data_IF_149816371379
#
_entry.id   IF_149816371379
#
_cell.length_a   1.000
_cell.length_b   1.000
_cell.length_c   1.000
_cell.angle_alpha   90.00
_cell.angle_beta   90.00
_cell.angle_gamma   90.00
#
_symmetry.space_group_name_H-M   'P 1'
#
loop_
_entity.id
_entity.type
_entity.pdbx_description
1 polymer ?
#
# COMPACT_ATOMS: atom_id res chain seq x y z
N UNK A 1 32.73 -0.86 30.80
CA UNK A 1 32.06 0.42 30.23
C UNK A 1 31.11 0.35 29.15
N UNK A 2 30.06 0.60 29.66
CA UNK A 2 28.30 1.18 28.04
C UNK A 2 28.68 1.96 28.17
N UNK A 3 29.20 2.66 26.64
CA UNK A 3 29.15 4.13 26.21
C UNK A 3 27.68 4.28 25.74
N UNK A 4 26.88 4.81 26.33
CA UNK A 4 25.85 5.26 25.73
C UNK A 4 25.69 6.07 24.98
N UNK A 5 25.31 6.17 23.56
CA UNK A 5 25.67 7.26 23.08
C UNK A 5 23.91 7.93 22.59
N UNK A 6 23.18 8.58 23.45
CA UNK A 6 22.25 9.33 22.98
C UNK A 6 22.58 10.14 22.43
N UNK A 7 21.84 10.53 20.96
CA UNK A 7 22.21 11.57 20.17
C UNK A 7 21.16 12.64 20.81
N UNK A 8 21.99 13.80 20.60
CA UNK A 8 21.61 15.14 21.05
C UNK A 8 20.77 15.73 19.84
N UNK A 9 20.39 14.96 18.64
CA UNK A 9 19.79 15.49 17.98
C UNK A 9 17.98 15.54 18.59
N UNK A 10 18.15 14.42 19.04
CA UNK A 10 16.34 14.02 19.82
C UNK A 10 15.79 15.40 20.88
N UNK A 11 16.67 15.66 21.41
CA UNK A 11 16.61 16.55 22.68
C UNK A 11 16.27 17.80 22.39
N UNK A 12 16.26 18.71 21.40
CA UNK A 12 15.66 19.83 21.13
C UNK A 12 14.06 20.14 20.30
N UNK A 13 13.50 18.89 20.45
CA UNK A 13 11.89 18.43 19.69
C UNK A 13 11.48 18.28 20.75
N UNK A 14 11.91 18.17 21.84
CA UNK A 14 11.21 17.33 23.33
C UNK A 14 10.75 18.72 24.13
N UNK A 15 11.37 19.93 23.91
CA UNK A 15 11.49 21.17 24.41
C UNK A 15 9.86 21.88 24.39
N UNK A 16 9.33 21.44 23.89
CA UNK A 16 7.75 21.12 23.38
C UNK A 16 6.51 20.79 24.38
N UNK A 17 6.87 19.83 24.90
CA UNK A 17 5.97 18.95 25.48
C UNK A 17 5.59 19.00 26.68
N UNK A 18 6.39 19.86 27.21
CA UNK A 18 5.50 20.40 29.21
C UNK A 18 3.73 20.69 29.20
N UNK A 19 3.62 19.86 29.18
CA UNK A 19 1.95 19.84 29.08
C UNK A 19 1.18 18.52 29.43
N UNK A 20 1.00 18.46 30.81
CA UNK A 20 0.36 17.29 31.85
C UNK A 20 1.21 15.49 31.89
N UNK A 21 1.69 15.02 32.90
CA UNK A 21 2.15 13.30 33.23
C UNK A 21 0.90 12.78 32.70
N UNK A 22 0.37 12.56 31.97
CA UNK A 22 -0.50 11.42 31.50
C UNK A 22 -0.65 10.90 30.25
N UNK A 23 -0.23 11.23 29.70
CA UNK A 23 -0.07 11.03 27.92
C UNK A 23 1.26 10.74 27.38
N UNK A 24 1.15 9.25 26.60
CA UNK A 24 2.48 9.48 25.61
C UNK A 24 2.36 10.71 25.00
N UNK A 25 3.16 11.61 24.76
CA UNK A 25 3.32 12.88 24.26
C UNK A 25 3.80 12.18 22.38
N UNK A 26 3.57 12.90 21.62
CA UNK A 26 3.65 12.96 20.14
C UNK A 26 4.80 12.26 20.24
N UNK A 27 5.09 10.81 18.75
CA UNK A 27 5.73 10.43 18.49
C UNK A 27 6.45 11.18 16.98
N UNK A 28 7.26 11.38 16.85
CA UNK A 28 7.60 11.83 15.62
C UNK A 28 8.33 10.14 15.08
N UNK A 29 8.50 10.24 13.70
CA UNK A 29 8.41 9.26 12.93
C UNK A 29 9.02 9.18 11.61
N UNK A 30 9.90 8.39 10.90
CA UNK A 30 10.27 8.64 9.21
C UNK A 30 10.25 7.67 8.72
N UNK A 31 10.80 7.89 7.62
CA UNK A 31 11.09 6.66 6.40
C UNK A 31 11.71 7.60 5.85
N UNK A 32 13.25 7.12 5.22
CA UNK A 32 13.92 7.34 3.81
C UNK A 32 14.16 5.87 3.41
N UNK A 33 13.19 5.99 1.54
CA UNK A 33 13.96 4.72 1.23
C UNK A 33 14.01 5.10 -0.45
N UNK A 34 15.35 4.55 -0.48
CA UNK A 34 15.89 4.99 -1.93
C UNK A 34 16.41 3.52 -3.08
N UNK A 35 16.11 3.53 -3.81
CA UNK A 35 16.73 2.73 -4.70
C UNK A 35 17.11 3.09 -5.77
N UNK A 36 18.32 2.56 -6.51
CA UNK A 36 18.54 2.49 -7.80
C UNK A 36 18.11 1.23 -8.66
N UNK A 37 17.29 1.82 -10.00
CA UNK A 37 16.27 0.92 -10.65
C UNK A 37 16.85 1.68 -11.98
N UNK A 38 17.00 0.03 -12.46
CA UNK A 38 17.08 -0.23 -13.86
C UNK A 38 15.88 -0.63 -14.56
N UNK A 39 15.40 -0.27 -15.64
CA UNK A 39 14.22 -0.50 -16.26
C UNK A 39 14.12 -0.45 -17.83
N UNK A 40 13.44 -1.81 -18.52
CA UNK A 40 13.77 -1.82 -19.73
C UNK A 40 12.77 -1.02 -20.56
N UNK A 41 11.48 -0.51 -20.14
CA UNK A 41 10.57 0.46 -20.74
C UNK A 41 10.07 1.82 -19.88
N UNK A 42 10.60 1.63 -18.42
CA UNK A 42 9.93 2.46 -17.57
C UNK A 42 8.62 2.97 -17.30
N UNK A 43 7.53 1.78 -17.83
CA UNK A 43 6.33 1.95 -17.97
C UNK A 43 5.51 1.59 -16.90
N UNK A 44 6.41 0.74 -16.30
CA UNK A 44 5.79 0.00 -14.77
C UNK A 44 6.14 0.60 -13.34
N UNK A 45 7.15 1.70 -13.86
CA UNK A 45 7.39 2.32 -12.55
C UNK A 45 6.14 2.85 -11.29
N UNK A 46 7.32 2.26 -9.91
CA UNK A 46 6.00 3.13 -9.26
C UNK A 46 6.24 4.45 -8.79
N UNK A 47 6.92 4.94 -8.64
CA UNK A 47 7.78 6.53 -8.22
C UNK A 47 7.00 7.15 -9.23
N UNK A 48 6.73 7.08 -10.32
CA UNK A 48 6.92 7.89 -11.09
C UNK A 48 7.73 9.19 -11.46
N UNK A 49 8.88 9.30 -10.83
CA UNK A 49 9.58 10.23 -10.55
C UNK A 49 9.88 10.98 -11.83
N UNK A 50 9.64 11.32 -12.53
CA UNK A 50 9.63 11.69 -14.68
C UNK A 50 8.74 12.15 -15.24
N UNK A 51 7.28 11.59 -14.71
CA UNK A 51 6.58 12.22 -15.38
C UNK A 51 6.21 11.23 -16.71
N UNK A 52 6.75 10.05 -16.74
CA UNK A 52 7.19 9.33 -17.73
C UNK A 52 5.12 8.87 -18.08
N UNK A 53 5.21 9.73 -19.36
CA UNK A 53 3.59 9.08 -20.43
C UNK A 53 4.34 7.67 -20.64
N UNK A 54 3.98 6.71 -20.12
CA UNK A 54 3.98 5.62 -20.73
C UNK A 54 3.06 4.69 -21.66
N UNK A 55 3.61 5.68 -22.81
CA UNK A 55 3.02 4.51 -23.89
C UNK A 55 3.90 3.51 -24.22
N UNK A 56 2.93 2.29 -23.91
CA UNK A 56 3.36 0.62 -24.37
C UNK A 56 4.09 0.35 -25.53
N UNK A 57 4.52 1.46 -25.90
CA UNK A 57 5.47 1.22 -27.54
C UNK A 57 7.04 2.55 -27.51
N UNK A 58 7.15 2.88 -26.39
CA UNK A 58 8.08 4.16 -26.06
C UNK A 58 9.31 3.78 -25.47
N UNK A 59 10.25 2.92 -26.36
CA UNK A 59 11.56 2.78 -25.52
C UNK A 59 12.21 4.34 -25.20
N UNK A 60 11.70 4.95 -25.09
CA UNK A 60 12.21 6.70 -24.48
C UNK A 60 12.70 6.69 -23.26
N UNK A 61 12.21 5.55 -22.31
CA UNK A 61 11.88 5.70 -20.93
C UNK A 61 12.66 4.24 -19.80
N UNK A 62 13.53 3.52 -21.23
CA UNK A 62 14.45 2.69 -20.86
C UNK A 62 15.45 3.27 -19.82
N UNK A 63 16.12 2.77 -18.79
CA UNK A 63 17.02 3.77 -18.77
C UNK A 63 17.18 3.51 -16.60
N UNK A 64 18.11 3.84 -16.34
CA UNK A 64 18.20 3.68 -14.48
C UNK A 64 17.88 5.14 -13.76
N UNK A 65 17.07 4.76 -12.58
CA UNK A 65 16.88 6.16 -12.03
C UNK A 65 17.18 5.36 -10.33
N UNK A 66 17.30 6.46 -9.60
CA UNK A 66 17.03 6.94 -8.01
C UNK A 66 15.84 7.28 -8.02
N UNK A 67 15.04 6.48 -7.23
CA UNK A 67 13.81 6.37 -7.01
C UNK A 67 13.80 6.87 -5.42
N UNK A 68 12.36 7.53 -4.91
CA UNK A 68 11.89 7.14 -3.61
C UNK A 68 10.65 6.77 -3.51
N UNK A 69 11.19 5.73 -2.56
CA UNK A 69 9.74 4.62 -2.41
C UNK A 69 9.12 5.02 -1.75
N UNK A 70 8.29 6.42 -1.40
CA UNK A 70 7.40 6.88 -0.64
C UNK A 70 8.18 7.17 1.06
N UNK A 71 9.20 7.83 0.73
CA UNK A 71 10.08 8.76 2.15
C UNK A 71 8.94 9.00 2.46
N UNK A 72 8.66 9.14 4.16
CA UNK A 72 7.65 10.04 4.58
C UNK A 72 8.07 10.42 5.78
N UNK A 73 7.03 11.21 6.49
CA UNK A 73 7.86 12.12 7.65
C UNK A 73 6.12 12.04 8.54
N UNK A 74 6.21 11.68 9.56
CA UNK A 74 4.96 11.82 10.60
C UNK A 74 5.07 12.12 12.00
N UNK A 75 4.06 12.64 12.42
CA UNK A 75 3.69 12.54 13.60
C UNK A 75 2.59 12.36 14.09
N UNK A 76 2.52 10.83 15.65
CA UNK A 76 0.98 10.23 16.00
C UNK A 76 1.41 10.10 17.45
N UNK A 77 0.17 10.07 18.13
CA UNK A 77 -0.07 10.13 19.54
C UNK A 77 -1.40 9.72 20.07
N UNK A 78 -1.71 9.48 21.28
CA UNK A 78 -2.73 8.98 22.17
C UNK A 78 -2.39 10.11 23.66
N UNK A 79 -3.89 10.25 23.95
CA UNK A 79 -4.14 11.12 25.28
C UNK A 79 -5.04 10.06 25.73
N UNK A 80 -5.37 9.60 26.99
CA UNK A 80 -6.49 9.16 27.74
C UNK A 80 -7.14 10.40 28.37
N UNK A 81 -8.76 10.89 27.93
CA UNK A 81 -9.15 11.85 27.71
C UNK A 81 -9.86 11.53 29.56
N UNK A 82 -10.59 9.68 29.37
CA UNK A 82 -10.83 9.42 30.82
C UNK A 82 -10.94 8.01 30.94
N UNK A 83 -11.59 6.91 31.64
CA UNK A 83 -11.37 5.88 31.49
C UNK A 83 -12.21 5.12 30.82
N UNK A 84 -11.58 4.25 29.86
CA UNK A 84 -11.58 3.33 28.53
C UNK A 84 -12.17 4.34 27.24
N UNK A 85 -11.63 5.86 27.50
CA UNK A 85 -11.78 6.71 26.27
C UNK A 85 -10.47 7.23 25.71
N UNK A 86 -9.35 7.08 24.82
CA UNK A 86 -8.45 7.35 24.81
C UNK A 86 -8.81 8.12 22.95
N UNK A 87 -8.09 9.75 23.18
CA UNK A 87 -8.26 10.45 21.61
C UNK A 87 -6.74 9.91 21.16
N UNK A 88 -6.74 9.51 19.80
CA UNK A 88 -5.43 9.14 18.52
C UNK A 88 -5.40 10.31 17.55
N UNK A 89 -4.24 10.17 17.18
CA UNK A 89 -4.45 11.25 16.15
C UNK A 89 -2.88 10.82 15.18
N UNK A 90 -3.13 11.02 13.97
CA UNK A 90 -1.70 10.74 12.99
C UNK A 90 -1.71 11.78 12.11
N UNK A 91 -0.54 12.41 11.61
CA UNK A 91 -0.03 13.68 10.48
C UNK A 91 0.89 12.83 9.93
N UNK A 92 0.73 12.69 8.86
CA UNK A 92 1.90 11.76 8.21
C UNK A 92 2.10 12.64 6.43
N UNK A 93 2.87 12.95 5.92
CA UNK A 93 3.54 13.45 5.02
C UNK A 93 3.86 12.52 3.98
N UNK A 94 4.47 12.30 2.72
CA UNK A 94 5.36 11.72 2.01
C UNK A 94 6.13 12.69 1.60
N UNK A 95 7.59 12.54 1.52
CA UNK A 95 8.78 13.53 0.86
C UNK A 95 9.14 13.29 -0.08
N UNK A 96 9.19 13.56 -1.13
CA UNK A 96 9.28 13.99 -2.54
C UNK A 96 10.29 15.17 -2.73
N UNK A 97 11.72 15.00 -2.60
CA UNK A 97 13.00 15.47 -2.52
C UNK A 97 13.85 15.24 -2.99
N UNK A 98 13.76 14.24 -4.35
CA UNK A 98 14.89 13.87 -4.64
C UNK A 98 14.94 14.03 -6.16
N UNK A 99 13.75 14.39 -6.18
CA UNK A 99 13.34 14.61 -8.09
C UNK A 99 13.26 16.34 -7.94
N UNK A 100 13.95 16.78 -9.35
CA UNK A 100 13.58 18.57 -9.31
C UNK A 100 12.23 18.97 -9.73
N UNK A 101 11.00 17.94 -9.60
CA UNK A 101 9.48 18.67 -10.31
C UNK A 101 8.98 17.90 -8.78
N UNK A 102 7.98 18.62 -8.96
CA UNK A 102 6.56 18.70 -7.65
C UNK A 102 6.72 19.35 -6.55
N UNK A 103 5.41 18.98 -5.90
CA UNK A 103 5.48 19.45 -4.63
C UNK A 103 6.08 18.46 -3.77
N UNK A 104 7.37 18.95 -2.77
CA UNK A 104 8.18 18.15 -1.69
C UNK A 104 7.32 17.01 -0.75
N UNK A 105 6.20 17.84 -0.29
CA UNK A 105 5.43 17.05 0.61
C UNK A 105 3.70 16.62 0.17
N UNK A 106 3.47 15.26 -0.37
CA UNK A 106 2.26 15.10 -0.38
C UNK A 106 1.65 14.33 0.62
N UNK A 107 0.34 14.41 0.72
CA UNK A 107 -0.65 14.27 1.45
C UNK A 107 -0.79 12.67 2.18
N UNK A 108 -0.82 11.82 3.44
CA UNK A 108 -0.47 10.82 3.25
C UNK A 108 -2.08 10.51 4.57
N UNK A 109 -1.42 9.84 5.40
CA UNK A 109 -2.87 9.28 6.79
C UNK A 109 -2.58 10.78 7.45
N UNK A 110 -4.28 11.53 7.85
CA UNK A 110 -4.03 12.20 8.70
C UNK A 110 -5.12 12.65 9.19
N UNK A 111 -5.97 11.89 10.44
CA UNK A 111 -6.89 11.91 11.09
C UNK A 111 -7.08 12.00 12.43
N UNK A 112 -8.30 12.51 13.49
CA UNK A 112 -8.39 12.12 14.69
C UNK A 112 -9.30 11.49 14.74
N UNK A 113 -9.56 10.60 16.19
CA UNK A 113 -10.06 9.53 16.51
C UNK A 113 -10.33 9.22 17.96
N UNK A 114 -11.36 8.58 18.37
CA UNK A 114 -11.59 8.23 19.52
C UNK A 114 -11.70 6.49 19.70
N UNK A 115 -10.82 6.32 20.20
CA UNK A 115 -11.00 5.00 20.35
C UNK A 115 -11.39 4.53 21.95
N UNK A 116 -12.17 3.31 21.89
CA UNK A 116 -13.18 3.10 22.96
C UNK A 116 -13.23 1.13 23.61
N UNK A 117 -13.67 1.02 24.26
CA UNK A 117 -14.35 -0.30 24.54
C UNK A 117 -14.95 -0.61 23.21
N UNK A 118 -15.92 -0.05 23.29
CA UNK A 118 -16.63 -0.52 21.60
C UNK A 118 -15.98 -0.59 20.17
N UNK A 119 -14.89 0.01 20.05
CA UNK A 119 -13.87 -0.16 18.89
C UNK A 119 -13.38 1.54 18.72
N UNK A 120 -12.73 1.93 17.74
CA UNK A 120 -12.15 3.00 17.46
C UNK A 120 -12.83 3.89 16.10
N UNK A 121 -13.27 4.60 16.24
CA UNK A 121 -13.81 5.74 14.98
C UNK A 121 -12.51 7.06 14.72
N UNK A 122 -12.49 7.12 13.74
CA UNK A 122 -11.95 7.81 12.84
C UNK A 122 -12.29 9.04 12.19
N UNK A 123 -11.93 10.84 11.83
CA UNK A 123 -12.77 11.21 11.08
C UNK A 123 -11.06 11.67 10.14
N UNK A 124 -11.09 11.98 9.14
CA UNK A 124 -9.91 12.71 8.18
C UNK A 124 -9.65 11.95 7.01
N UNK A 125 -8.44 11.60 7.03
CA UNK A 125 -7.66 11.11 5.58
C UNK A 125 -7.27 9.64 6.20
N UNK A 126 -7.24 8.70 6.00
CA UNK A 126 -6.56 7.26 5.81
C UNK A 126 -6.46 6.18 4.73
N UNK A 127 -6.15 5.11 4.91
CA UNK A 127 -6.28 3.85 3.85
C UNK A 127 -7.85 3.36 3.98
N UNK A 128 -8.26 3.05 2.79
CA UNK A 128 -9.39 2.22 3.23
C UNK A 128 -9.80 0.78 3.55
N UNK A 129 -10.97 0.98 4.46
CA UNK A 129 -10.61 -0.80 5.39
C UNK A 129 -10.50 -1.75 4.28
N UNK A 130 -11.56 -1.40 2.88
CA UNK A 130 -10.90 -2.45 1.80
C UNK A 130 -9.13 -2.52 1.23
N UNK A 131 -8.29 -1.28 1.37
CA UNK A 131 -6.91 -1.75 1.01
C UNK A 131 -6.14 -2.28 2.39
N UNK A 132 -6.61 -1.82 3.63
CA UNK A 132 -6.07 -2.27 4.67
C UNK A 132 -6.46 -4.29 4.93
N UNK A 133 -7.73 -4.74 3.94
CA UNK A 133 -7.64 -5.69 4.59
C UNK A 133 -6.55 -6.60 3.45
N UNK A 134 -6.04 -6.46 3.00
CA UNK A 134 -4.52 -6.92 2.42
C UNK A 134 -3.81 -7.51 3.35
N UNK A 135 -3.97 -6.80 4.66
CA UNK A 135 -2.59 -7.29 5.80
C UNK A 135 -1.15 -7.25 5.63
N UNK A 136 -0.63 -8.38 5.54
CA UNK A 136 0.84 -8.44 4.99
C UNK A 136 1.02 -9.23 3.70
N UNK A 137 0.08 -9.47 3.17
CA UNK A 137 0.09 -10.28 1.30
C UNK A 137 0.77 -9.87 0.53
N UNK A 138 0.34 -8.33 0.50
CA UNK A 138 1.96 -7.32 -0.31
C UNK A 138 3.74 -7.52 0.42
N UNK A 139 4.12 -8.26 0.01
CA UNK A 139 5.50 -8.38 0.49
C UNK A 139 6.61 -7.81 -0.07
N UNK A 140 6.16 -7.13 -0.94
CA UNK A 140 7.07 -5.97 -2.11
C UNK A 140 6.40 -4.58 -1.77
N UNK A 141 5.70 -4.37 -0.72
CA UNK A 141 5.04 -2.90 -0.97
C UNK A 141 5.96 -1.91 -0.91
N UNK A 142 5.27 -0.55 -1.44
CA UNK A 142 6.16 0.49 -2.06
C UNK A 142 7.83 0.55 -3.05
N UNK A 143 7.01 -0.50 -3.30
CA UNK A 143 8.36 -0.73 -4.69
C UNK A 143 7.54 -1.22 -6.01
N UNK A 144 8.56 -1.32 -6.72
CA UNK A 144 8.24 -1.51 -8.55
C UNK A 144 7.84 -2.49 -7.98
N UNK A 145 7.78 -3.81 -7.28
CA UNK A 145 6.71 -4.85 -7.57
C UNK A 145 5.69 -5.08 -6.24
N UNK A 146 5.28 -3.80 -5.79
CA UNK A 146 3.94 -3.15 -4.95
C UNK A 146 2.43 -4.11 -5.70
N UNK A 147 1.85 -4.82 -4.86
CA UNK A 147 0.58 -5.51 -5.69
C UNK A 147 -0.20 -4.74 -5.90
N UNK A 148 -0.09 -3.30 -5.83
CA UNK A 148 -0.67 -2.18 -6.04
C UNK A 148 -1.09 -1.94 -7.78
N UNK A 149 0.30 -2.84 -8.03
CA UNK A 149 0.83 -2.36 -9.76
C UNK A 149 -0.24 -3.20 -10.55
N UNK A 150 -1.16 -4.08 -10.19
CA UNK A 150 -2.09 -5.17 -10.43
C UNK A 150 -2.92 -4.90 -9.85
N UNK A 151 -3.31 -4.65 -8.75
CA UNK A 151 -4.68 -4.63 -8.13
C UNK A 151 -5.34 -3.09 -7.88
N UNK A 152 -6.35 -2.91 -8.03
CA UNK A 152 -7.55 -1.92 -8.36
C UNK A 152 -7.59 -1.68 -6.48
N UNK A 153 -8.35 -0.58 -6.42
CA UNK A 153 -8.49 -0.01 -5.25
C UNK A 153 -7.93 0.39 -4.41
N UNK A 154 -6.68 0.59 -4.20
CA UNK A 154 -5.52 0.30 -3.42
C UNK A 154 -5.38 1.90 -2.87
N UNK A 155 -5.78 2.69 -2.22
CA UNK A 155 -6.70 3.96 -2.13
C UNK A 155 -6.84 4.30 -0.42
N UNK A 156 -6.08 5.76 -0.49
CA UNK A 156 -6.25 6.25 0.53
C UNK A 156 -7.18 7.58 0.28
N UNK A 157 -8.45 7.27 1.20
CA UNK A 157 -9.78 8.36 0.98
C UNK A 157 -9.24 9.27 2.15
N UNK A 158 -9.59 10.57 1.85
CA UNK A 158 -9.99 12.05 2.39
C UNK A 158 -11.29 12.13 3.02
N UNK A 159 -11.79 13.51 3.53
CA UNK A 159 -12.60 13.74 3.96
C UNK A 159 -14.06 12.44 4.61
N UNK A 160 -13.19 11.01 5.17
CA UNK A 160 -13.80 10.17 5.44
C UNK A 160 -14.00 9.76 6.37
N UNK A 161 -14.75 9.01 7.19
CA UNK A 161 -15.28 8.15 8.55
C UNK A 161 -14.57 6.56 8.58
N UNK A 162 -14.11 6.33 9.69
CA UNK A 162 -14.11 4.76 9.59
C UNK A 162 -14.06 4.23 11.15
N UNK A 163 -14.56 3.02 11.32
CA UNK A 163 -14.94 2.23 12.16
C UNK A 163 -14.03 1.22 12.43
N UNK A 164 -13.66 0.63 13.16
CA UNK A 164 -12.86 -0.71 13.47
C UNK A 164 -13.05 -1.20 14.91
N UNK A 165 -13.76 -2.18 15.05
CA UNK A 165 -14.72 -3.18 15.88
C UNK A 165 -13.67 -3.34 16.79
N UNK A 166 -13.90 -3.69 18.28
CA UNK A 166 -12.85 -4.24 19.50
C UNK A 166 -12.83 -5.77 18.43
N UNK A 167 -11.47 -6.63 19.15
CA UNK A 167 -11.20 -8.45 18.90
C UNK A 167 -12.53 -8.96 18.77
N UNK A 168 -13.15 -9.51 18.04
CA UNK A 168 -14.69 -10.43 18.66
C UNK A 168 -13.83 -12.09 19.13
N UNK A 169 -13.63 -12.62 20.30
CA UNK A 169 -13.63 -14.30 20.29
C UNK A 169 -12.04 -13.51 20.33
N UNK A 170 -10.99 -12.58 20.64
CA UNK A 170 -9.61 -12.37 20.45
C UNK A 170 -9.31 -12.64 18.80
N UNK A 171 -9.98 -12.75 18.09
CA UNK A 171 -9.18 -13.23 16.45
C UNK A 171 -10.28 -12.68 15.52
N UNK A 172 -11.30 -11.34 15.28
CA UNK A 172 -12.15 -10.92 14.70
C UNK A 172 -12.41 -9.74 14.70
N UNK A 173 -11.85 -9.19 14.13
CA UNK A 173 -11.95 -7.41 13.79
C UNK A 173 -13.50 -7.41 12.25
N UNK A 174 -13.72 -6.46 12.20
CA UNK A 174 -15.19 -5.93 11.54
C UNK A 174 -14.73 -4.01 11.71
N UNK A 175 -14.25 -3.91 10.37
CA UNK A 175 -14.15 -2.93 9.98
C UNK A 175 -15.38 -2.03 8.88
N UNK A 176 -15.28 -0.94 9.12
CA UNK A 176 -15.84 -0.10 7.87
C UNK A 176 -15.58 1.45 7.52
N UNK A 177 -15.56 1.69 6.11
CA UNK A 177 -15.28 2.97 6.26
C UNK A 177 -16.18 4.23 5.36
N UNK A 178 -16.81 5.56 5.09
CA UNK A 178 -17.25 5.96 4.53
C UNK A 178 -16.66 7.32 3.57
N UNK A 179 -16.99 7.77 2.80
CA UNK A 179 -16.32 8.64 1.84
C UNK A 179 -17.25 9.65 1.65
N UNK A 180 -17.30 11.07 2.93
CA UNK A 180 -17.91 11.70 1.83
C UNK A 180 -18.19 12.97 0.59
N UNK A 181 -19.59 13.07 0.42
CA UNK A 181 -19.55 13.12 -1.31
C UNK A 181 -18.26 14.89 -1.64
N UNK A 182 -18.17 15.26 -0.83
CA UNK A 182 -17.19 16.67 -1.57
C UNK A 182 -16.04 16.17 -1.96
N UNK A 183 -15.61 14.70 -1.87
CA UNK A 183 -14.21 14.23 -2.40
C UNK A 183 -13.95 13.12 -3.64
N UNK A 184 -15.50 13.14 -3.87
CA UNK A 184 -15.65 12.41 -5.10
C UNK A 184 -15.28 12.74 -6.05
N UNK A 185 -14.03 12.56 -6.59
CA UNK A 185 -13.41 12.80 -8.14
C UNK A 185 -13.27 11.88 -9.19
N UNK A 186 -14.47 11.22 -9.14
CA UNK A 186 -14.87 9.87 -9.94
C UNK A 186 -16.05 11.36 -10.74
N UNK A 187 -16.62 10.66 -11.60
CA UNK A 187 -17.56 11.40 -12.60
C UNK A 187 -19.25 10.81 -11.68
N UNK A 188 -19.49 11.85 -11.09
CA UNK A 188 -20.49 12.02 -10.20
C UNK A 188 -21.30 10.76 -10.00
N UNK A 189 -21.11 9.47 -9.53
CA UNK A 189 -22.26 8.82 -9.77
C UNK A 189 -22.89 9.24 -8.10
N UNK A 190 -24.24 9.07 -8.29
CA UNK A 190 -25.11 9.38 -7.33
C UNK A 190 -25.01 8.69 -6.37
N UNK A 191 -24.04 7.57 -5.96
CA UNK A 191 -23.73 6.19 -5.08
C UNK A 191 -23.27 6.88 -3.46
N UNK A 192 -23.11 5.94 -2.56
CA UNK A 192 -22.11 6.19 -1.56
C UNK A 192 -20.89 5.70 -1.69
N UNK A 193 -20.29 5.75 -1.22
CA UNK A 193 -18.82 5.47 -1.39
C UNK A 193 -18.35 5.14 -0.39
N UNK A 194 -18.07 3.53 0.21
CA UNK A 194 -17.86 3.22 1.48
C UNK A 194 -16.96 1.67 0.87
N UNK A 195 -16.39 1.62 2.12
CA UNK A 195 -15.90 0.15 2.26
C UNK A 195 -15.85 -0.75 3.50
N UNK A 196 -16.32 -1.93 3.40
CA UNK A 196 -16.43 -3.22 4.79
C UNK A 196 -15.36 -3.76 4.70
N UNK A 197 -14.92 -4.21 5.51
CA UNK A 197 -13.80 -5.78 6.01
C UNK A 197 -14.31 -6.59 7.02
N UNK A 198 -14.26 -7.84 6.99
CA UNK A 198 -13.88 -8.81 8.04
C UNK A 198 -12.47 -9.22 8.32
N UNK A 199 -11.80 -9.34 8.79
CA UNK A 199 -10.50 -9.90 9.37
C UNK A 199 -10.18 -11.09 10.20
N UNK A 200 -9.71 -12.17 10.01
CA UNK A 200 -9.50 -13.70 11.28
C UNK A 200 -7.80 -13.25 11.36
N UNK A 201 -7.10 -13.33 12.57
CA UNK A 201 -6.09 -13.48 12.65
C UNK A 201 -5.10 -12.40 13.06
N UNK A 202 -4.10 -12.77 12.62
CA UNK A 202 -3.05 -11.01 12.81
C UNK A 202 -1.85 -11.46 11.66
N UNK A 203 -2.60 -10.32 10.98
CA UNK A 203 -1.20 -10.31 9.92
C UNK A 203 0.18 -9.56 9.81
N UNK A 204 -0.01 -9.86 11.06
CA UNK A 204 1.90 -9.50 11.61
C UNK A 204 2.48 -10.92 12.15
N UNK A 205 1.72 -11.99 12.43
CA UNK A 205 2.04 -13.15 12.91
C UNK A 205 2.71 -12.99 14.05
N UNK A 206 2.26 -12.38 14.93
CA UNK A 206 2.90 -11.80 16.19
C UNK A 206 1.50 -13.13 17.11
N UNK A 207 0.49 -13.08 16.87
CA UNK A 207 -0.29 -13.74 18.18
C UNK A 207 -0.86 -14.93 17.39
N UNK A 208 -0.88 -14.85 16.02
CA UNK A 208 -1.29 -16.40 15.48
C UNK A 208 -0.31 -16.59 14.53
N UNK A 209 -0.57 -17.25 13.72
CA UNK A 209 0.66 -18.03 12.27
C UNK A 209 -0.65 -17.97 11.33
N UNK A 210 -1.56 -17.54 11.15
CA UNK A 210 -2.64 -17.56 10.22
C UNK A 210 -3.12 -15.97 10.47
N UNK A 211 -3.45 -15.16 9.07
CA UNK A 211 -4.43 -14.26 8.73
C UNK A 211 -5.67 -14.36 7.76
N UNK A 212 -7.14 -14.39 7.58
CA UNK A 212 -7.98 -14.33 6.69
C UNK A 212 -8.56 -13.16 6.08
N UNK A 213 -8.88 -12.46 5.36
CA UNK A 213 -9.48 -11.80 5.07
C UNK A 213 -10.53 -11.76 4.29
N UNK A 214 -12.21 -10.88 4.21
CA UNK A 214 -12.58 -10.63 3.31
C UNK A 214 -12.80 -9.21 3.30
N UNK A 215 -13.19 -8.44 1.90
CA UNK A 215 -13.48 -6.95 2.26
C UNK A 215 -14.32 -6.84 0.49
N UNK A 216 -14.98 -5.49 0.51
CA UNK A 216 -15.61 -5.15 -0.35
C UNK A 216 -15.53 -3.77 -0.12
N UNK A 217 -15.61 -2.93 -1.43
CA UNK A 217 -15.54 -1.71 -1.92
C UNK A 217 -16.51 -1.40 -2.46
N UNK A 218 -17.27 -0.33 -2.53
CA UNK A 218 -18.28 0.16 -3.23
C UNK A 218 -18.05 1.55 -3.82
N UNK A 219 -17.81 1.75 -4.88
CA UNK A 219 -17.34 3.24 -5.62
C UNK A 219 -16.36 3.95 -5.69
N UNK A 220 -15.31 3.69 -3.86
CA UNK A 220 -14.17 4.44 -3.82
C UNK A 220 -13.15 4.17 -4.74
N UNK A 221 -12.29 5.39 -5.32
CA UNK A 221 -11.66 5.07 -6.39
C UNK A 221 -12.52 4.65 -7.36
N UNK A 222 -13.35 4.44 -7.62
CA UNK A 222 -14.26 4.69 -9.14
C UNK A 222 -14.14 3.10 -9.84
N UNK A 223 -14.31 2.04 -8.13
CA UNK A 223 -14.16 0.29 -8.52
C UNK A 223 -15.35 0.21 -7.40
N UNK A 224 -16.05 -0.39 -8.20
CA UNK A 224 -16.73 -1.80 -6.70
C UNK A 224 -16.41 -3.11 -6.87
N UNK A 225 -15.65 -3.31 -5.82
CA UNK A 225 -14.84 -5.28 -5.86
C UNK A 225 -15.14 -5.86 -4.59
N UNK A 226 -14.99 -7.05 -4.66
CA UNK A 226 -14.67 -7.64 -3.53
C UNK A 226 -13.45 -8.05 -3.36
N UNK A 227 -12.98 -8.54 -2.56
CA UNK A 227 -11.45 -9.06 -2.43
C UNK A 227 -11.15 -10.68 -1.21
N UNK A 228 -10.83 -11.24 -1.46
CA UNK A 228 -10.52 -12.52 -0.33
C UNK A 228 -8.93 -12.22 -0.32
N UNK A 229 -8.44 -12.29 1.03
CA UNK A 229 -6.85 -12.44 1.46
C UNK A 229 -6.81 -13.47 2.35
N UNK A 230 -5.66 -14.19 2.27
CA UNK A 230 -5.52 -15.18 3.11
C UNK A 230 -3.51 -15.56 3.28
N UNK A 231 -3.54 -15.65 4.70
CA UNK A 231 -1.80 -15.98 4.76
C UNK A 231 -1.15 -16.99 5.51
N UNK A 232 -0.60 -17.72 6.06
CA UNK A 232 -0.12 -18.53 6.78
C UNK A 232 1.40 -18.80 6.94
N UNK A 233 2.00 -18.78 8.26
CA UNK A 233 3.17 -18.92 8.48
C UNK A 233 3.10 -20.69 9.15
N UNK A 234 4.50 -20.76 8.72
CA UNK A 234 5.01 -21.95 8.92
C UNK A 234 6.48 -22.67 9.23
N UNK A 235 7.00 -22.38 10.34
CA UNK A 235 8.40 -22.01 10.41
C UNK A 235 8.93 -21.26 9.98
N UNK A 236 10.00 -21.43 9.16
CA UNK A 236 10.60 -19.99 8.35
C UNK A 236 9.81 -19.63 7.13
N UNK A 237 9.11 -20.34 6.57
CA UNK A 237 8.10 -20.07 5.41
C UNK A 237 6.98 -19.06 5.83
N UNK A 238 6.38 -18.08 5.02
CA UNK A 238 5.38 -17.99 4.99
C UNK A 238 4.58 -17.76 3.32
N UNK A 239 3.55 -18.16 3.48
CA UNK A 239 2.81 -18.29 2.07
C UNK A 239 1.63 -17.23 2.09
N UNK A 240 1.29 -16.70 0.93
CA UNK A 240 0.11 -16.12 1.34
C UNK A 240 -0.48 -15.54 -0.24
N UNK A 241 -2.15 -15.20 -0.75
CA UNK A 241 -2.91 -14.90 -1.43
C UNK A 241 -3.99 -14.26 -1.62
N UNK A 242 -4.17 -13.20 -2.60
CA UNK A 242 -5.27 -12.64 -3.29
C UNK A 242 -6.26 -12.94 -4.04
N UNK A 243 -7.37 -13.24 -4.14
CA UNK A 243 -8.41 -12.98 -5.05
C UNK A 243 -8.94 -11.31 -5.00
N UNK A 244 -9.34 -10.97 -5.82
CA UNK A 244 -10.43 -9.97 -6.51
C UNK A 244 -11.19 -9.61 -7.42
N UNK A 245 -12.10 -9.67 -7.83
CA UNK A 245 -13.18 -8.99 -8.66
C UNK A 245 -13.32 -7.73 -8.64
N UNK A 246 -12.95 -6.97 -9.72
CA UNK A 246 -13.05 -5.48 -9.75
C UNK A 246 -14.24 -5.37 -10.91
N UNK A 247 -14.87 -4.09 -10.61
CA UNK A 247 -15.73 -3.26 -11.51
C UNK A 247 -15.77 -1.65 -11.91
N UNK A 248 -15.14 -1.11 -12.81
CA UNK A 248 -15.43 0.22 -13.46
C UNK A 248 -16.39 0.41 -12.98
N UNK A 249 -17.34 1.81 -11.58
CA UNK A 249 -18.25 2.10 -11.80
C UNK A 249 -19.19 3.09 -13.11
N UNK A 250 -18.20 3.37 -13.81
CA UNK A 250 -18.31 4.51 -14.90
C UNK A 250 -18.84 3.90 -15.84
N UNK A 251 -17.87 2.79 -16.57
CA UNK A 251 -18.19 1.46 -17.33
C UNK A 251 -17.90 0.25 -17.05
N UNK A 252 -19.28 -0.46 -16.51
CA UNK A 252 -19.10 -1.36 -16.11
C UNK A 252 -19.22 -2.41 -17.10
N UNK A 253 -18.92 -2.27 -18.41
CA UNK A 253 -18.19 -3.33 -19.42
C UNK A 253 -16.50 -3.63 -18.81
N UNK A 254 -15.91 -2.62 -18.14
CA UNK A 254 -14.57 -3.01 -17.85
C UNK A 254 -14.60 -3.76 -16.23
N UNK A 255 -14.48 -5.06 -16.25
CA UNK A 255 -14.99 -6.09 -15.03
C UNK A 255 -13.86 -6.90 -15.22
N UNK A 256 -13.17 -7.61 -14.01
CA UNK A 256 -12.49 -8.63 -13.71
C UNK A 256 -11.72 -9.13 -12.81
N UNK A 257 -10.99 -9.78 -12.76
CA UNK A 257 -10.27 -11.03 -11.57
C UNK A 257 -9.06 -10.54 -11.41
N UNK A 258 -8.29 -10.10 -10.07
CA UNK A 258 -7.18 -10.43 -10.23
C UNK A 258 -6.86 -11.56 -8.92
N UNK A 259 -5.76 -12.48 -9.25
CA UNK A 259 -5.17 -13.19 -8.37
C UNK A 259 -3.41 -12.85 -7.99
N UNK A 260 -3.34 -13.06 -6.93
CA UNK A 260 -1.88 -12.93 -6.45
C UNK A 260 -1.63 -14.44 -5.59
N UNK A 261 -0.69 -14.86 -5.80
CA UNK A 261 0.13 -15.99 -4.62
C UNK A 261 1.67 -15.29 -4.54
N UNK A 262 2.17 -16.13 -3.63
CA UNK A 262 3.35 -15.30 -2.86
C UNK A 262 3.72 -16.75 -1.81
N UNK A 263 5.67 -16.37 -2.01
CA UNK A 263 6.04 -17.30 -0.64
C UNK A 263 7.63 -16.28 -0.06
N UNK A 264 7.08 -16.20 0.81
CA UNK A 264 8.70 -15.42 2.11
C UNK A 264 9.22 -16.97 2.50
N UNK A 265 10.75 -16.84 2.75
CA UNK A 265 11.83 -17.83 3.64
C UNK A 265 12.47 -17.09 4.15
N UNK A 266 12.71 -17.06 5.84
CA UNK A 266 13.77 -16.44 6.28
C UNK A 266 14.81 -17.09 6.34
N UNK A 267 15.94 -17.19 5.54
CA UNK A 267 17.06 -17.61 5.53
C UNK A 267 17.88 -17.01 6.68
N UNK A 268 18.26 -16.82 7.82
CA UNK A 268 18.90 -16.80 8.90
C UNK A 268 19.02 -15.33 9.11
N UNK A 269 17.70 -14.51 9.20
CA UNK A 269 17.75 -13.45 8.68
C UNK A 269 17.73 -12.48 7.17
N UNK A 270 17.94 -13.13 6.27
CA UNK A 270 17.56 -12.58 4.84
C UNK A 270 16.64 -13.17 4.44
N UNK A 271 15.18 -12.28 4.11
CA UNK A 271 13.91 -12.52 3.65
C UNK A 271 14.13 -12.87 2.14
N UNK A 272 14.21 -13.86 2.04
CA UNK A 272 13.58 -14.61 0.28
C UNK A 272 12.33 -14.20 0.09
N UNK A 273 12.05 -13.57 -1.03
CA UNK A 273 10.58 -13.45 -1.83
C UNK A 273 10.45 -14.04 -3.28
N UNK A 274 9.05 -14.22 -3.44
CA UNK A 274 9.26 -14.54 -4.38
C UNK A 274 7.40 -14.17 -5.08
N UNK A 275 6.62 -13.62 -5.91
CA UNK A 275 5.45 -13.36 -5.78
C UNK A 275 4.67 -13.14 -7.76
N UNK A 276 3.66 -14.29 -7.64
CA UNK A 276 3.30 -14.09 -9.12
C UNK A 276 1.97 -13.37 -9.06
N UNK A 277 1.37 -12.86 -10.17
CA UNK A 277 0.05 -12.71 -9.52
C UNK A 277 -0.01 -12.01 -11.45
N UNK A 278 -2.02 -11.95 -11.66
CA UNK A 278 -2.70 -11.93 -13.27
C UNK A 278 -3.66 -10.96 -12.57
N UNK A 279 -3.44 -9.99 -13.62
CA UNK A 279 -4.96 -9.00 -13.67
C UNK A 279 -5.66 -9.17 -14.82
N UNK A 280 -6.85 -9.74 -14.58
CA UNK A 280 -7.97 -9.54 -16.16
C UNK A 280 -8.73 -8.50 -15.81
N UNK A 281 -8.49 -7.55 -15.23
CA UNK A 281 -9.78 -6.23 -14.96
C UNK A 281 -9.01 -4.80 -15.61
N UNK A 282 -7.78 -5.10 -15.29
CA UNK A 282 -6.86 -3.87 -16.11
C UNK A 282 -7.38 -2.56 -15.49
N UNK A 283 -7.78 -2.65 -14.52
CA UNK A 283 -8.00 -1.15 -13.33
C UNK A 283 -6.84 -1.41 -12.36
N UNK A 284 -5.71 -2.00 -12.63
CA UNK A 284 -4.16 -1.74 -11.89
C UNK A 284 -3.54 -0.67 -12.20
N UNK A 285 -2.81 -0.69 -11.09
CA UNK A 285 -1.80 1.03 -11.32
C UNK A 285 -1.15 0.96 -12.69
N UNK A 286 -0.79 -0.50 -12.49
CA UNK A 286 0.66 -0.31 -13.92
C UNK A 286 -0.26 -0.44 -15.03
N UNK A 287 -1.23 -1.09 -15.40
CA UNK A 287 -2.05 -1.02 -16.72
C UNK A 287 -2.70 0.32 -17.15
N UNK A 288 -3.60 0.66 -16.09
CA UNK A 288 -3.88 2.10 -16.25
C UNK A 288 -2.76 3.00 -16.76
N UNK A 289 -1.75 2.89 -15.98
CA UNK A 289 -0.57 3.91 -16.57
C UNK A 289 -0.50 3.40 -17.59
N UNK A 290 -0.47 2.57 -18.55
CA UNK A 290 -0.13 2.76 -20.25
C UNK A 290 -1.20 2.75 -20.46
N UNK A 291 -1.65 3.61 -19.92
CA UNK A 291 -3.04 4.69 -20.70
C UNK A 291 -4.42 3.27 -20.83
N UNK A 292 -4.18 2.54 -20.26
CA UNK A 292 -6.31 1.87 -20.33
C UNK A 292 -7.02 1.70 -21.80
N UNK A 293 -6.47 0.81 -22.60
CA UNK A 293 -7.22 0.59 -23.96
C UNK A 293 -8.41 0.72 -23.61
N UNK A 294 -8.80 1.65 -24.15
CA UNK A 294 -10.73 2.14 -24.51
C UNK A 294 -11.12 0.97 -25.06
N UNK A 295 -12.00 -0.08 -24.47
CA UNK A 295 -12.85 -1.41 -25.47
C UNK A 295 -11.73 -2.03 -25.78
N UNK A 296 -10.93 -2.48 -24.48
CA UNK A 296 -9.84 -3.46 -24.64
C UNK A 296 -10.75 -4.97 -23.82
N UNK A 297 -10.96 -6.02 -24.43
CA UNK A 297 -11.31 -7.06 -23.73
C UNK A 297 -10.55 -8.56 -23.99
N UNK A 298 -10.42 -9.43 -23.09
CA UNK A 298 -9.69 -10.48 -22.95
C UNK A 298 -8.04 -10.09 -22.10
N UNK A 299 -8.15 -8.97 -21.05
CA UNK A 299 -7.20 -8.28 -20.79
C UNK A 299 -6.08 -9.53 -20.12
N UNK A 300 -5.07 -10.01 -20.17
CA UNK A 300 -4.15 -10.60 -19.35
C UNK A 300 -2.99 -10.38 -19.27
N UNK A 301 -3.02 -9.03 -17.59
CA UNK A 301 -1.77 -8.46 -17.15
C UNK A 301 -1.11 -9.47 -16.41
N UNK A 302 0.13 -9.42 -16.45
CA UNK A 302 1.05 -10.48 -15.35
C UNK A 302 2.31 -9.70 -14.85
N UNK A 303 2.28 -10.37 -13.67
CA UNK A 303 3.76 -9.75 -12.74
C UNK A 303 4.28 -10.94 -12.31
N UNK A 304 5.88 -11.18 -12.65
CA UNK A 304 6.30 -12.13 -11.44
C UNK A 304 7.76 -11.04 -10.74
N UNK A 305 7.41 -11.59 -9.45
CA UNK A 305 8.88 -10.92 -8.51
C UNK A 305 9.38 -11.90 -8.30
N UNK A 306 10.64 -11.19 -7.72
CA UNK A 306 11.49 -11.95 -7.03
C UNK A 306 12.80 -10.93 -6.12
N UNK A 307 13.18 -11.23 -5.10
CA UNK A 307 13.60 -10.69 -3.83
C UNK A 307 14.10 -10.94 -2.87
N UNK A 308 15.11 -10.13 -2.57
CA UNK A 308 15.46 -10.46 -0.86
C UNK A 308 15.81 -9.24 0.16
N UNK A 309 15.56 -8.90 0.81
CA UNK A 309 15.88 -8.26 1.86
C UNK A 309 16.64 -8.47 3.27
N UNK A 310 17.19 -7.67 3.66
CA UNK A 310 17.99 -8.02 5.07
C UNK A 310 18.23 -6.71 5.61
N UNK A 311 17.92 -7.13 7.04
CA UNK A 311 18.12 -6.12 8.55
C UNK A 311 19.72 -5.78 8.70
N UNK A 312 20.22 -5.22 8.09
CA UNK A 312 21.28 -4.47 8.44
C UNK A 312 21.70 -4.42 9.71
N UNK A 313 20.27 -3.43 9.99
CA UNK A 313 20.42 -2.59 12.11
C UNK A 313 18.86 -2.77 12.20
N UNK A 314 18.08 -2.43 13.42
CA UNK A 314 16.89 -2.00 13.44
C UNK A 314 16.24 -1.10 12.46
N UNK A 315 16.71 -0.54 12.60
CA UNK A 315 16.45 0.83 11.51
C UNK A 315 16.95 0.91 9.72
N UNK A 316 17.90 0.06 9.81
CA UNK A 316 18.21 -0.15 8.23
C UNK A 316 17.97 -1.24 7.62
N UNK A 317 17.33 -1.28 6.76
CA UNK A 317 17.06 -2.66 5.84
C UNK A 317 17.59 -2.36 4.31
N UNK A 318 18.27 -3.33 3.33
CA UNK A 318 18.73 -3.33 2.38
C UNK A 318 18.18 -4.20 1.31
N UNK A 319 17.53 -4.26 0.05
CA UNK A 319 17.05 -4.61 -0.79
C UNK A 319 17.65 -5.21 -2.04
N UNK A 320 17.58 -5.99 -2.90
CA UNK A 320 17.15 -6.02 -3.98
C UNK A 320 15.84 -6.95 -5.21
N UNK A 321 15.63 -6.30 -5.78
CA UNK A 321 14.57 -6.83 -6.36
C UNK A 321 14.69 -7.16 -7.72
N UNK A 322 14.28 -7.98 -8.73
CA UNK A 322 13.48 -8.14 -9.73
C UNK A 322 12.09 -8.10 -9.93
N UNK A 323 11.17 -7.37 -10.85
CA UNK A 323 10.37 -7.31 -11.28
C UNK A 323 9.87 -7.30 -12.67
N UNK A 324 9.44 -8.23 -13.24
CA UNK A 324 8.93 -8.67 -14.52
C UNK A 324 7.20 -8.27 -14.83
N UNK A 325 7.03 -7.39 -15.65
CA UNK A 325 5.67 -7.26 -16.48
C UNK A 325 5.39 -7.74 -17.94
N UNK A 326 4.49 -8.22 -18.03
CA UNK A 326 4.33 -8.82 -19.55
C UNK A 326 2.62 -8.90 -19.46
N UNK A 327 2.16 -8.56 -20.39
CA UNK A 327 0.98 -9.09 -21.12
C UNK A 327 -0.05 -8.80 -22.17
N UNK A 328 -1.12 -9.33 -22.53
CA UNK A 328 -1.39 -9.02 -23.55
C UNK A 328 -3.38 -8.47 -23.61
N UNK A 329 -3.97 -7.91 -24.57
CA UNK A 329 -5.59 -7.60 -24.68
C UNK A 329 -5.84 -7.19 -26.20
N UNK A 330 -7.37 -7.76 -25.87
CA UNK A 330 -7.93 -7.54 -27.32
C UNK A 330 -8.72 -6.86 -27.65
N UNK A 331 -8.63 -5.79 -28.87
CA UNK A 331 -9.07 -4.54 -29.33
C UNK A 331 -9.84 -5.06 -30.42
N UNK A 332 -11.34 -4.78 -30.55
CA UNK A 332 -11.85 -5.33 -31.94
C UNK A 332 -12.07 -6.64 -32.74
N UNK A 333 -11.41 -7.58 -31.83
CA UNK A 333 -10.98 -9.16 -32.35
C UNK A 333 -9.81 -8.75 -32.76
N UNK A 334 -8.91 -7.90 -32.43
CA UNK A 334 -7.33 -8.38 -32.35
C UNK A 334 -6.85 -8.09 -31.32
N UNK A 335 -5.54 -9.45 -31.26
CA UNK A 335 -4.94 -9.47 -30.14
C UNK A 335 -3.90 -8.27 -29.86
N UNK A 336 -3.51 -7.80 -29.30
CA UNK A 336 -2.08 -6.61 -28.75
C UNK A 336 -1.35 -7.41 -28.00
N UNK A 337 -0.05 -7.85 -28.13
CA UNK A 337 1.09 -7.97 -27.06
C UNK A 337 1.28 -6.42 -26.14
N UNK A 338 1.58 -6.31 -24.98
CA UNK A 338 2.17 -5.73 -24.02
C UNK A 338 3.39 -5.76 -24.59
N UNK A 339 4.48 -4.71 -24.32
CA UNK A 339 5.74 -4.82 -24.48
C UNK A 339 6.04 -4.86 -23.08
N UNK A 340 6.94 -5.97 -22.85
CA UNK A 340 7.84 -6.37 -21.39
C UNK A 340 8.52 -5.65 -20.73
N UNK A 341 8.00 -5.37 -19.34
CA UNK A 341 9.49 -4.33 -18.90
C UNK A 341 9.80 -5.31 -18.01
N UNK A 342 10.88 -4.89 -17.92
CA UNK A 342 11.92 -5.54 -16.94
C UNK A 342 12.51 -4.41 -15.60
N UNK A 343 12.18 -4.94 -14.45
CA UNK A 343 12.42 -3.38 -13.49
C UNK A 343 13.61 -4.25 -12.68
N UNK A 344 14.74 -3.49 -11.90
CA UNK A 344 15.90 -4.20 -11.68
C UNK A 344 16.17 -3.10 -10.24
N UNK A 345 15.97 -3.44 -9.08
CA UNK A 345 16.08 -2.60 -8.13
C UNK A 345 16.94 -3.21 -6.98
N UNK A 346 17.60 -1.52 -6.61
CA UNK A 346 18.44 -2.41 -5.18
C UNK A 346 18.40 -0.73 -4.48
N UNK A 347 17.83 -1.03 -3.19
CA UNK A 347 17.39 0.27 -2.72
C UNK A 347 18.01 0.03 -1.00
N UNK A 348 17.65 1.22 -0.16
CA UNK A 348 18.06 0.84 1.29
C UNK A 348 16.96 1.76 1.68
N UNK A 349 16.77 1.46 2.90
CA UNK A 349 15.23 1.71 3.39
C UNK A 349 15.97 2.02 5.28
N UNK A 350 16.15 3.57 5.53
CA UNK A 350 16.01 3.39 7.13
C UNK A 350 14.96 3.70 7.77
N UNK A 351 14.34 3.71 8.89
CA UNK A 351 13.04 3.99 9.69
C UNK A 351 13.80 4.96 11.08
N UNK A 352 13.03 5.90 11.58
CA UNK A 352 13.37 6.41 12.44
C UNK A 352 12.80 7.34 13.25
#
# INVERSE_FOLDING_TARGET
MKKTFISASVASVLALASFGALAEGPSFYGRLELALTHTDTGATLQSGTNGLNANYADENNAGTYLENNFSLLGVKGSEKIADGFDVIYQMEFQVENTSGAGDVFKARNTFLGLKTNAGTVLVGRNDSVFKQAEGAVDIFGNTNADIDRLVSAQTRTADGAWYYSPKIAGLVTLNANYQFDDNDTTAKTSESLYALSATLGDSKFKEQNYYAAVAYNKGIAGVDAYRLVGQAKFGQFKVGGLFQNSEDVVNNDIEGNTYFVNVSYDLNGVNLKAEYGIDEAGLGGAYTKLGGVKGADDINFQNFNIGADYRVAKSTMIYGQYAMYRGDFTVANAKTDLQDDNVFSVGVRYDF
#
